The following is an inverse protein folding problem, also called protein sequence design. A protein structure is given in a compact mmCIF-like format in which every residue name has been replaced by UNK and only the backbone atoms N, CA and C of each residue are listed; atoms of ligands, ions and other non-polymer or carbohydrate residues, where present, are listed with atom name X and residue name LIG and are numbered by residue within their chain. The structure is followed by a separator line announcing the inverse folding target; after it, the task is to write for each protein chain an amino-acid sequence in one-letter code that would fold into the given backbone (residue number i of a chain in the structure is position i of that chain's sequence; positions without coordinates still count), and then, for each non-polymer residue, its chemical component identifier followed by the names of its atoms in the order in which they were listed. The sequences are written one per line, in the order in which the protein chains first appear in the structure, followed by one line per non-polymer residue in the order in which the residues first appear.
data_IF_014983253937
#
_entry.id   IF_014983253937
#
_cell.length_a   1.000
_cell.length_b   1.000
_cell.length_c   1.000
_cell.angle_alpha   90.00
_cell.angle_beta   90.00
_cell.angle_gamma   90.00
#
_symmetry.space_group_name_H-M   'P 1'
#
loop_
_entity.id
_entity.type
_entity.pdbx_description
1 polymer ?
#
# COMPACT_ATOMS: atom_id res chain seq x y z
N UNK A 1 -13.34 1.25 -17.77
CA UNK A 1 -12.99 2.26 -17.09
C UNK A 1 -14.07 2.26 -15.94
N UNK A 2 -13.70 2.60 -14.63
CA UNK A 2 -14.58 2.52 -13.35
C UNK A 2 -15.31 4.36 -13.60
N UNK A 3 -16.45 4.73 -13.43
CA UNK A 3 -16.74 5.68 -12.99
C UNK A 3 -16.17 6.63 -11.84
N UNK A 4 -14.95 7.72 -12.43
CA UNK A 4 -14.64 8.39 -11.02
C UNK A 4 -15.15 9.74 -10.59
N UNK A 5 -16.57 10.04 -10.95
CA UNK A 5 -17.11 11.08 -10.39
C UNK A 5 -17.38 11.25 -8.89
N UNK A 6 -17.29 10.13 -8.52
CA UNK A 6 -17.47 9.90 -7.40
C UNK A 6 -15.74 10.65 -6.56
N UNK A 7 -14.80 11.00 -6.69
CA UNK A 7 -13.48 11.72 -6.29
C UNK A 7 -13.93 13.00 -6.22
N UNK A 8 -15.25 13.84 -7.29
CA UNK A 8 -15.33 15.25 -7.20
C UNK A 8 -16.46 15.60 -5.76
N UNK A 9 -16.65 14.58 -5.19
CA UNK A 9 -17.69 14.27 -3.82
C UNK A 9 -16.71 15.29 -2.96
N UNK A 10 -17.32 16.13 -2.22
CA UNK A 10 -16.98 17.14 -0.75
C UNK A 10 -16.16 16.34 -0.09
N UNK A 11 -15.82 15.09 -0.06
CA UNK A 11 -14.72 14.26 0.72
C UNK A 11 -13.75 13.78 0.33
N UNK A 12 -13.42 14.40 -0.65
CA UNK A 12 -11.74 14.26 -1.81
C UNK A 12 -11.77 15.43 -1.92
N UNK A 13 -10.41 15.33 -1.29
CA UNK A 13 -9.61 16.90 -1.50
C UNK A 13 -8.56 16.26 -2.84
N UNK A 14 -7.73 17.38 -3.35
CA UNK A 14 -6.84 17.48 -4.80
C UNK A 14 -5.91 16.08 -4.52
N UNK A 15 -5.20 15.78 -3.40
CA UNK A 15 -4.50 14.68 -2.97
C UNK A 15 -4.88 13.34 -3.28
N UNK A 16 -5.88 12.93 -3.35
CA UNK A 16 -6.80 11.95 -3.73
C UNK A 16 -6.95 11.84 -4.68
N UNK A 17 -7.32 12.72 -5.91
CA UNK A 17 -7.67 12.22 -6.88
C UNK A 17 -6.40 12.01 -7.59
N UNK A 18 -5.49 13.14 -7.29
CA UNK A 18 -3.48 12.71 -7.60
C UNK A 18 -3.57 11.06 -7.32
N UNK A 19 -3.38 10.64 -5.75
CA UNK A 19 -3.12 9.26 -5.53
C UNK A 19 -4.29 8.28 -6.65
N UNK A 20 -5.63 8.92 -6.96
CA UNK A 20 -5.93 7.84 -7.81
C UNK A 20 -5.52 7.70 -9.29
N UNK A 21 -5.08 8.60 -9.79
CA UNK A 21 -4.39 8.91 -11.21
C UNK A 21 -3.37 8.22 -10.95
N UNK A 22 -2.17 8.19 -10.12
CA UNK A 22 -0.89 7.92 -9.74
C UNK A 22 -1.41 6.27 -9.54
N UNK A 23 -1.90 5.73 -9.23
CA UNK A 23 -1.94 4.31 -8.73
C UNK A 23 -3.11 3.77 -9.64
N UNK A 24 -3.87 4.38 -10.55
CA UNK A 24 -4.39 3.26 -11.66
C UNK A 24 -3.26 3.32 -13.08
N UNK A 25 -2.37 4.48 -13.00
CA UNK A 25 -1.06 4.04 -13.74
C UNK A 25 -0.28 2.95 -13.47
N UNK A 26 0.02 3.15 -12.11
CA UNK A 26 0.64 2.14 -11.71
C UNK A 26 0.45 0.37 -11.75
N UNK A 27 -0.76 0.43 -11.46
CA UNK A 27 -1.56 -1.01 -11.49
C UNK A 27 -1.63 -0.96 -13.55
N UNK A 28 -1.92 -0.52 -13.95
CA UNK A 28 -2.02 -0.50 -15.58
C UNK A 28 -0.81 -1.05 -16.46
N UNK A 29 0.54 -0.70 -15.41
CA UNK A 29 1.78 -1.03 -15.63
C UNK A 29 2.17 -2.40 -15.25
N UNK A 30 1.84 -2.75 -13.93
CA UNK A 30 2.67 -3.96 -13.33
C UNK A 30 1.62 -4.90 -12.69
N UNK A 31 0.29 -4.67 -12.86
CA UNK A 31 -0.81 -5.82 -12.31
C UNK A 31 -1.58 -6.20 -14.35
N UNK A 32 -1.91 -7.23 -14.11
CA UNK A 32 -1.61 -8.32 -13.21
C UNK A 32 -0.82 -8.83 -13.03
N UNK A 33 -0.72 -10.12 -11.85
CA UNK A 33 0.92 -10.35 -11.71
C UNK A 33 0.49 -11.78 -11.82
N UNK A 34 1.43 -12.89 -12.07
CA UNK A 34 1.52 -14.10 -12.08
C UNK A 34 1.16 -15.09 -10.78
N UNK A 35 -0.38 -15.80 -10.35
CA UNK A 35 -0.41 -16.20 -9.01
C UNK A 35 0.01 -18.00 -8.92
N UNK A 36 0.72 -18.27 -9.85
CA UNK A 36 1.28 -19.33 -9.71
C UNK A 36 2.27 -19.73 -8.22
N UNK A 37 3.11 -18.68 -7.83
CA UNK A 37 3.77 -18.38 -6.60
C UNK A 37 3.07 -17.75 -6.13
N UNK A 38 2.24 -17.89 -5.18
CA UNK A 38 1.54 -16.69 -4.21
C UNK A 38 2.35 -16.05 -2.94
N UNK A 39 3.33 -16.75 -2.81
CA UNK A 39 4.10 -16.79 -1.63
C UNK A 39 5.56 -15.34 -1.94
N UNK A 40 5.58 -15.71 -3.12
CA UNK A 40 7.04 -14.95 -3.94
C UNK A 40 5.88 -13.59 -4.23
N UNK A 41 5.04 -13.93 -4.97
CA UNK A 41 4.60 -12.63 -5.89
C UNK A 41 3.92 -11.89 -4.83
N UNK A 42 3.27 -12.21 -3.46
CA UNK A 42 3.11 -11.14 -2.73
C UNK A 42 4.34 -10.54 -2.00
N UNK A 43 5.52 -10.93 -1.49
CA UNK A 43 6.73 -10.35 -1.25
C UNK A 43 6.97 -9.29 -2.64
N UNK A 44 7.04 -9.81 -3.45
CA UNK A 44 7.21 -8.75 -4.50
C UNK A 44 6.26 -7.64 -4.81
N UNK A 45 5.15 -7.82 -4.73
CA UNK A 45 4.14 -6.88 -4.54
C UNK A 45 4.07 -5.96 -3.35
N UNK A 46 4.14 -6.02 -2.19
CA UNK A 46 4.93 -5.71 -0.63
C UNK A 46 6.12 -4.66 -1.25
N UNK A 47 7.03 -4.96 -1.66
CA UNK A 47 8.12 -4.35 -2.35
C UNK A 47 7.95 -3.31 -2.59
N UNK A 48 7.41 -4.13 -4.30
CA UNK A 48 7.25 -2.77 -5.30
C UNK A 48 6.13 -1.44 -5.21
N UNK A 49 4.82 -1.81 -4.21
CA UNK A 49 4.40 -0.91 -3.56
C UNK A 49 4.71 -0.01 -2.77
N UNK A 50 6.05 -0.63 -2.21
CA UNK A 50 6.76 0.27 -1.25
C UNK A 50 7.72 1.19 -1.66
N UNK A 51 7.93 0.49 -2.94
CA UNK A 51 8.96 1.48 -3.74
C UNK A 51 8.11 2.67 -4.52
N UNK A 52 6.92 2.29 -4.62
CA UNK A 52 6.31 3.00 -5.38
C UNK A 52 5.46 4.16 -4.34
N UNK A 53 5.72 4.42 -2.96
CA UNK A 53 5.11 5.10 -1.88
C UNK A 53 3.60 4.42 -1.73
N UNK A 54 2.81 3.61 -2.05
CA UNK A 54 1.60 3.81 -1.56
C UNK A 54 1.63 3.07 -0.04
N UNK A 55 2.65 2.23 0.16
CA UNK A 55 2.57 2.12 1.77
C UNK A 55 2.81 3.12 2.62
N UNK A 56 3.55 4.76 2.48
CA UNK A 56 3.92 5.46 3.22
C UNK A 56 2.62 5.34 4.18
N UNK A 57 1.55 5.72 3.97
CA UNK A 57 0.07 6.18 4.72
C UNK A 57 -0.48 4.99 5.32
N UNK A 58 0.01 3.85 5.36
CA UNK A 58 -0.85 2.53 6.00
C UNK A 58 0.05 2.66 7.33
N UNK A 59 0.43 3.57 8.01
CA UNK A 59 0.70 3.74 9.31
C UNK A 59 1.38 5.00 9.90
N UNK A 60 0.69 5.35 11.22
CA UNK A 60 1.45 6.62 11.41
C UNK A 60 0.30 7.01 12.66
N UNK A 61 0.09 8.01 13.34
CA UNK A 61 -0.51 8.86 14.55
C UNK A 61 -1.85 9.27 13.46
N UNK A 62 -2.01 9.47 12.38
CA UNK A 62 -2.70 10.24 11.44
C UNK A 62 -3.18 9.37 9.95
N UNK A 63 -3.55 8.48 9.91
CA UNK A 63 -4.56 7.65 9.07
C UNK A 63 -5.10 8.16 8.57
N UNK A 64 -4.94 8.75 7.24
CA UNK A 64 -5.91 8.90 6.01
C UNK A 64 -6.66 7.94 5.16
N UNK A 65 -7.96 7.29 5.99
CA UNK A 65 -9.03 6.33 5.90
C UNK A 65 -9.62 6.29 4.19
N UNK A 66 -9.47 7.91 3.55
CA UNK A 66 -9.59 7.42 2.23
C UNK A 66 -8.78 7.96 1.22
N UNK A 67 -7.53 7.83 1.54
CA UNK A 67 -6.46 7.17 0.81
C UNK A 67 -6.53 6.26 0.78
N UNK A 68 -6.68 5.41 2.24
CA UNK A 68 -6.56 4.01 2.28
C UNK A 68 -7.74 3.17 1.20
N UNK A 69 -8.87 3.82 1.84
CA UNK A 69 -10.22 3.25 0.61
C UNK A 69 -9.47 3.23 -0.81
N UNK A 70 -9.47 3.88 -1.34
CA UNK A 70 -8.71 4.70 -2.69
C UNK A 70 -7.89 3.29 -2.91
N UNK A 71 -6.93 3.52 -2.32
CA UNK A 71 -5.68 2.53 -2.80
C UNK A 71 -6.63 0.89 -3.35
N UNK A 72 -7.42 0.34 -1.64
CA UNK A 72 -8.07 -1.13 -1.89
C UNK A 72 -8.87 -1.02 -3.04
N UNK A 73 -9.61 -0.11 -2.97
CA UNK A 73 -10.72 0.09 -4.32
C UNK A 73 -9.89 -0.56 -6.06
N UNK A 74 -8.61 0.26 -6.01
CA UNK A 74 -7.93 0.50 -7.21
C UNK A 74 -7.39 -0.86 -7.50
N UNK A 75 -6.56 -1.20 -6.51
CA UNK A 75 -6.01 -2.89 -6.36
C UNK A 75 -7.05 -4.00 -6.72
N UNK A 76 -7.77 -3.97 -5.78
CA UNK A 76 -8.53 -5.23 -6.12
C UNK A 76 -9.06 -4.90 -7.37
N UNK A 77 -9.67 -3.85 -8.03
CA UNK A 77 -10.46 -3.93 -9.18
C UNK A 77 -9.01 -4.86 -10.15
N UNK A 78 -7.77 -4.35 -10.09
CA UNK A 78 -6.63 -5.00 -11.14
C UNK A 78 -6.14 -6.03 -10.45
N UNK A 79 -6.08 -6.17 -8.95
CA UNK A 79 -5.75 -7.68 -8.61
C UNK A 79 -5.81 -8.05 -7.54
N UNK A 80 -6.49 -8.54 -6.75
CA UNK A 80 -6.75 -9.27 -5.68
C UNK A 80 -6.16 -9.56 -4.64
N UNK A 81 -4.50 -10.62 -5.06
CA UNK A 81 -3.75 -10.51 -4.34
C UNK A 81 -2.93 -9.18 -4.37
N UNK A 82 -2.53 -8.33 -4.76
CA UNK A 82 -2.23 -7.24 -4.75
C UNK A 82 -3.11 -6.51 -3.61
N UNK A 83 -4.49 -6.55 -3.63
CA UNK A 83 -5.03 -5.93 -2.63
C UNK A 83 -4.74 -6.60 -0.88
N UNK A 84 -4.74 -7.74 -1.21
CA UNK A 84 -4.31 -8.71 0.01
C UNK A 84 -3.04 -8.29 0.40
N UNK A 85 -2.32 -8.39 -0.68
CA UNK A 85 -0.68 -8.04 0.20
C UNK A 85 -0.60 -6.50 0.77
N UNK A 86 -1.62 -5.65 0.45
CA UNK A 86 -1.80 -4.33 0.69
C UNK A 86 -2.25 -4.24 1.83
N UNK A 87 -3.50 -5.21 2.16
CA UNK A 87 -3.99 -4.64 3.10
C UNK A 87 -3.40 -5.46 4.45
N UNK A 88 -2.60 -6.51 4.41
CA UNK A 88 -1.68 -7.33 5.20
C UNK A 88 -0.63 -6.42 5.86
N UNK A 89 -0.18 -5.26 5.37
CA UNK A 89 0.44 -4.39 6.08
C UNK A 89 0.56 -3.26 7.39
N UNK A 90 -0.82 -3.65 7.49
CA UNK A 90 -1.27 -3.61 9.18
C UNK A 90 -1.60 -2.04 9.32
N UNK A 91 -2.88 -1.67 9.67
CA UNK A 91 -3.20 -0.12 10.08
C UNK A 91 -3.27 -0.05 11.56
N UNK A 92 -2.15 -0.17 12.11
CA UNK A 92 -1.82 0.01 13.70
C UNK A 92 -1.39 1.66 13.66
N UNK A 93 -2.14 2.61 14.34
CA UNK A 93 -1.72 3.42 15.05
C UNK A 93 -0.53 3.24 16.11
N UNK A 94 0.46 3.53 15.72
CA UNK A 94 1.98 3.38 15.74
C UNK A 94 2.26 1.21 15.65
N UNK A 95 3.28 1.80 14.22
CA UNK A 95 3.69 0.61 13.89
C UNK A 95 5.10 -0.09 14.90
N UNK A 96 5.38 0.66 15.33
CA UNK A 96 6.19 0.46 16.70
C UNK A 96 6.32 -0.39 17.20
N UNK A 97 4.75 -0.61 18.21
CA UNK A 97 4.53 -1.07 19.42
C UNK A 97 3.92 -2.57 19.30
N UNK A 98 2.80 -2.81 18.18
CA UNK A 98 2.65 -3.83 17.61
C UNK A 98 3.75 -4.64 17.24
N UNK A 99 4.73 -3.90 16.19
CA UNK A 99 5.63 -4.93 15.28
C UNK A 99 6.63 -5.23 16.05
N UNK A 100 7.30 -4.56 17.33
CA UNK A 100 8.32 -4.63 18.20
C UNK A 100 7.84 -5.82 19.24
N UNK A 101 6.50 -5.92 19.74
CA UNK A 101 5.95 -7.09 20.11
C UNK A 101 6.08 -8.77 19.19
N UNK A 102 5.95 -8.08 17.55
CA UNK A 102 6.03 -9.47 17.07
C UNK A 102 7.66 -9.72 16.58
N UNK A 103 8.59 -9.09 16.83
CA UNK A 103 9.86 -8.86 17.02
C UNK A 103 10.31 -9.50 17.78
N UNK A 104 9.52 -10.30 19.19
CA UNK A 104 10.42 -10.25 20.14
C UNK A 104 9.77 -11.81 20.38
N UNK A 105 9.36 -12.08 19.42
CA UNK A 105 9.24 -13.83 18.92
C UNK A 105 10.32 -14.63 18.04
N UNK A 106 11.47 -14.36 18.71
CA UNK A 106 12.78 -15.06 17.58
C UNK A 106 12.02 -16.04 16.66
N UNK A 107 11.96 -15.81 15.09
CA UNK A 107 11.72 -16.95 14.46
C UNK A 107 10.93 -16.14 13.14
N UNK A 108 10.34 -15.17 12.89
CA UNK A 108 9.46 -14.51 11.92
C UNK A 108 10.32 -13.43 11.05
N UNK A 109 9.91 -13.11 9.66
CA UNK A 109 10.38 -12.66 8.77
C UNK A 109 10.92 -11.11 9.28
N UNK A 110 11.96 -10.64 8.70
CA UNK A 110 12.62 -8.90 8.60
C UNK A 110 11.55 -8.44 8.35
N UNK A 111 11.40 -7.06 9.18
CA UNK A 111 10.68 -5.71 8.53
C UNK A 111 10.97 -5.64 6.90
N UNK A 112 10.37 -5.18 5.93
CA UNK A 112 10.25 -4.87 5.54
C UNK A 112 10.38 -3.03 5.41
N UNK A 113 11.59 -2.46 5.67
CA UNK A 113 11.76 -0.87 5.86
C UNK A 113 12.55 -0.56 4.56
N UNK A 114 11.78 0.38 3.61
CA UNK A 114 12.51 0.87 2.37
C UNK A 114 13.13 2.02 3.23
N UNK A 115 14.42 1.75 3.27
CA UNK A 115 15.18 2.88 3.85
C UNK A 115 15.08 4.02 2.59
N UNK A 116 14.80 5.18 2.62
CA UNK A 116 15.26 6.52 1.84
C UNK A 116 16.47 7.03 2.61
N UNK A 117 17.33 7.09 1.08
CA UNK A 117 18.67 7.25 1.89
C UNK A 117 19.06 8.96 1.73
N UNK A 118 18.56 9.38 3.07
CA UNK A 118 19.05 10.99 3.45
C UNK A 118 19.94 11.33 2.75
N UNK A 119 20.31 11.55 1.08
CA UNK A 119 21.75 12.70 0.94
C UNK A 119 21.41 13.71 1.28
N UNK A 120 22.32 13.83 2.56
CA UNK A 120 22.31 15.54 3.34
C UNK A 120 23.60 16.35 2.48
N UNK A 121 23.11 17.22 2.36
CA UNK A 121 23.90 18.16 1.41
C UNK A 121 25.21 18.43 1.48
#
# INVERSE_FOLDING_TARGET
MSDKRFLEWPFFEAQHRELSEQLEAWCRAELPRDHSDVDATCIQLVRDLGKAGFLEGTAGEHIDVRSLCLIRETLARHDGLADFSFAMQGWAPAPSAFMAAMNRSSGWVKPVVVKRSRRLR
#
